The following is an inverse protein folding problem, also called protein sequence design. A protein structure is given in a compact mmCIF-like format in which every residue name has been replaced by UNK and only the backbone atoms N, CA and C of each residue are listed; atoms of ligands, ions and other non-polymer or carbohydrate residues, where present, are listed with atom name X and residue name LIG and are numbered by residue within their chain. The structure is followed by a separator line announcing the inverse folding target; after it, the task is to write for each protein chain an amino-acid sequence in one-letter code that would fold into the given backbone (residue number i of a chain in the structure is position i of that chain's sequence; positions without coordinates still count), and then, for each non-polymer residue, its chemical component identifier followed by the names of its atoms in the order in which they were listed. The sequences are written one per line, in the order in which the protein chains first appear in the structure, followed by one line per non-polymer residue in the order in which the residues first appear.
data_IF_485130680104
#
_entry.id   IF_485130680104
#
_cell.length_a   1.000
_cell.length_b   1.000
_cell.length_c   1.000
_cell.angle_alpha   90.00
_cell.angle_beta   90.00
_cell.angle_gamma   90.00
#
_symmetry.space_group_name_H-M   'P 1'
#
loop_
_entity.id
_entity.type
_entity.pdbx_description
1 polymer ?
#
# COMPACT_ATOMS: atom_id res chain seq x y z
N UNK A 1 -10.18 2.09 3.35
CA UNK A 1 -8.54 2.61 3.18
C UNK A 1 -8.15 3.89 3.56
N UNK A 2 -7.44 4.43 5.00
CA UNK A 2 -6.92 5.56 5.08
C UNK A 2 -5.77 5.65 4.54
N UNK A 3 -6.07 6.69 4.05
CA UNK A 3 -4.77 7.23 3.77
C UNK A 3 -4.03 8.11 5.03
N UNK A 4 -3.17 7.52 5.43
CA UNK A 4 -2.46 7.92 7.16
C UNK A 4 -2.67 9.70 6.69
N UNK A 5 -2.89 9.80 7.85
CA UNK A 5 -2.91 11.42 7.78
C UNK A 5 -1.19 11.44 7.38
N UNK A 6 -0.92 12.38 6.25
CA UNK A 6 0.28 13.03 6.01
C UNK A 6 0.70 13.76 7.38
N UNK A 7 1.84 12.91 7.90
CA UNK A 7 2.33 13.87 8.91
C UNK A 7 2.84 15.08 8.45
N UNK A 8 2.96 16.24 9.25
CA UNK A 8 3.39 17.55 9.24
C UNK A 8 4.03 17.74 8.12
N UNK A 9 3.90 18.51 7.00
CA UNK A 9 5.00 18.76 5.98
C UNK A 9 6.20 18.80 6.27
N UNK A 10 7.20 17.94 6.46
CA UNK A 10 8.56 18.47 6.81
C UNK A 10 9.01 19.20 6.11
N UNK A 11 10.00 20.49 6.37
CA UNK A 11 10.17 21.18 5.22
C UNK A 11 11.50 20.57 5.10
N UNK A 12 11.73 20.11 3.54
CA UNK A 12 12.42 19.20 3.53
C UNK A 12 13.96 19.90 3.39
N UNK A 13 15.12 19.21 4.17
CA UNK A 13 16.13 19.63 4.20
C UNK A 13 17.21 18.76 4.10
N UNK A 14 17.25 18.49 2.74
CA UNK A 14 18.38 17.95 2.19
C UNK A 14 18.87 18.51 0.68
N UNK A 15 19.80 18.07 0.70
CA UNK A 15 20.65 18.53 -0.84
C UNK A 15 19.98 19.47 -2.06
N UNK A 16 19.35 17.94 -2.08
CA UNK A 16 18.11 17.78 -3.65
C UNK A 16 16.88 18.38 -3.48
N UNK A 17 16.20 17.73 -4.31
CA UNK A 17 14.45 17.64 -3.71
C UNK A 17 13.68 16.92 -3.46
N UNK A 18 12.73 17.15 -2.57
CA UNK A 18 11.84 15.99 -2.28
C UNK A 18 11.75 14.93 -3.32
N UNK A 19 11.49 15.14 -4.46
CA UNK A 19 11.27 14.25 -5.88
C UNK A 19 12.61 13.42 -6.18
N UNK A 20 13.61 13.72 -5.60
CA UNK A 20 15.00 13.04 -6.30
C UNK A 20 14.97 12.18 -6.04
N UNK A 21 15.14 11.00 -7.25
CA UNK A 21 15.55 10.09 -6.64
C UNK A 21 16.76 9.16 -5.95
N UNK A 22 18.24 10.04 -5.81
CA UNK A 22 18.60 10.15 -4.72
C UNK A 22 18.03 9.70 -3.23
N UNK A 23 16.92 10.24 -3.15
CA UNK A 23 16.44 10.04 -1.93
C UNK A 23 16.51 8.89 -1.11
N UNK A 24 15.98 7.98 -2.65
CA UNK A 24 15.34 6.03 -2.13
C UNK A 24 16.88 5.96 -2.23
N UNK A 25 18.16 5.88 -2.55
CA UNK A 25 19.01 5.28 -1.96
C UNK A 25 19.55 4.66 -0.66
N UNK A 26 18.93 5.45 0.31
CA UNK A 26 19.23 5.01 1.29
C UNK A 26 18.68 3.61 2.28
N UNK A 27 17.21 3.78 1.72
CA UNK A 27 16.65 2.88 2.33
C UNK A 27 16.99 1.31 1.34
N UNK A 28 17.28 1.46 0.16
CA UNK A 28 17.61 0.40 -0.52
C UNK A 28 19.25 -0.44 -0.46
N UNK A 29 20.38 1.03 0.08
CA UNK A 29 21.23 0.28 0.62
C UNK A 29 20.63 -0.25 2.27
N UNK A 30 20.18 0.23 2.80
CA UNK A 30 19.92 -0.42 3.94
C UNK A 30 19.39 -1.50 3.99
N UNK A 31 18.35 -2.03 2.75
CA UNK A 31 18.49 -3.62 2.88
C UNK A 31 19.05 -4.70 2.32
N UNK A 32 20.06 -4.17 1.95
CA UNK A 32 21.35 -5.07 1.46
C UNK A 32 22.14 -5.42 2.63
N UNK A 33 22.50 -4.39 4.16
CA UNK A 33 23.17 -4.76 4.92
C UNK A 33 22.82 -6.07 5.62
N UNK A 34 21.87 -6.66 5.28
CA UNK A 34 21.05 -7.99 6.59
C UNK A 34 20.38 -7.85 7.03
N UNK A 35 20.78 -6.29 8.07
CA UNK A 35 19.56 -6.28 8.77
C UNK A 35 18.51 -6.12 8.94
N UNK A 36 17.48 -6.80 7.78
CA UNK A 36 16.19 -6.79 7.74
C UNK A 36 15.40 -7.87 7.66
N UNK A 37 15.69 -8.89 7.99
CA UNK A 37 15.52 -10.18 7.49
C UNK A 37 13.68 -10.32 6.88
N UNK A 38 13.48 -9.59 8.38
CA UNK A 38 11.58 -9.79 8.24
C UNK A 38 10.89 -8.50 6.94
N UNK A 39 11.66 -7.86 6.30
CA UNK A 39 11.33 -6.62 5.82
C UNK A 39 10.80 -7.07 3.96
N UNK A 40 10.39 -8.52 3.77
CA UNK A 40 10.33 -9.34 2.44
C UNK A 40 8.85 -9.18 2.46
N UNK A 41 8.43 -9.29 1.27
CA UNK A 41 7.18 -8.98 1.00
C UNK A 41 6.16 -8.23 1.27
N UNK A 42 6.97 -7.46 1.56
CA UNK A 42 6.38 -6.16 1.76
C UNK A 42 6.80 -4.88 0.80
N UNK A 43 5.28 -3.73 0.37
CA UNK A 43 5.98 -2.56 -0.32
C UNK A 43 6.15 -1.22 0.34
N UNK A 44 7.37 -0.71 -0.10
CA UNK A 44 7.57 0.38 0.58
C UNK A 44 7.76 1.47 -0.48
N UNK A 45 7.11 2.46 0.04
CA UNK A 45 7.10 4.20 -0.81
C UNK A 45 8.04 4.84 -0.01
N UNK A 46 8.76 5.44 -0.72
CA UNK A 46 9.42 6.63 -0.30
C UNK A 46 9.52 7.96 -0.93
N UNK A 47 9.65 8.96 -0.21
CA UNK A 47 9.42 10.61 -1.05
C UNK A 47 10.10 11.54 -0.20
N UNK A 48 11.19 11.94 -0.54
CA UNK A 48 11.83 13.09 0.33
C UNK A 48 12.82 11.87 1.47
N UNK A 49 12.26 12.51 3.08
CA UNK A 49 12.27 12.18 4.06
C UNK A 49 11.16 11.15 4.96
N UNK A 50 10.25 11.10 3.79
CA UNK A 50 8.91 10.25 4.55
C UNK A 50 9.39 8.45 3.76
N UNK A 51 9.12 7.78 4.53
CA UNK A 51 9.09 6.46 4.04
C UNK A 51 7.69 5.87 4.64
N UNK A 52 7.10 5.35 3.61
CA UNK A 52 5.51 4.78 3.60
C UNK A 52 5.83 3.23 3.88
N UNK A 53 5.25 2.14 4.34
CA UNK A 53 5.17 0.66 4.39
C UNK A 53 3.44 0.99 4.24
N UNK A 54 3.65 0.00 2.88
CA UNK A 54 1.62 -0.19 2.34
C UNK A 54 1.36 -1.82 2.83
N UNK A 55 -0.04 -2.06 3.57
CA UNK A 55 -0.16 -3.46 4.22
C UNK A 55 -0.26 -4.10 2.67
N UNK A 56 -0.04 -4.93 2.92
CA UNK A 56 0.09 -6.42 1.97
C UNK A 56 -1.80 -6.56 1.93
N UNK A 57 -2.03 -6.72 0.72
CA UNK A 57 -3.36 -6.88 0.33
C UNK A 57 -3.95 -8.58 0.55
N UNK A 58 -4.78 -8.01 1.38
CA UNK A 58 -5.50 -9.12 2.27
C UNK A 58 -6.99 -9.58 2.03
N UNK A 59 -7.69 -10.39 1.53
CA UNK A 59 -8.95 -10.76 1.10
C UNK A 59 -10.29 -10.23 2.54
N UNK A 60 -10.22 -9.30 2.30
CA UNK A 60 -11.32 -8.68 2.58
C UNK A 60 -12.83 -9.07 3.09
N UNK A 61 -13.14 -9.37 1.89
CA UNK A 61 -14.63 -10.14 2.05
C UNK A 61 -14.07 -11.03 0.28
N UNK A 62 -14.99 -11.79 0.39
CA UNK A 62 -15.32 -12.64 -0.93
C UNK A 62 -16.46 -13.82 -1.25
N UNK A 63 -16.78 -13.97 -1.94
CA UNK A 63 -18.42 -14.37 -2.22
C UNK A 63 -17.90 -15.45 -3.19
N UNK A 64 -18.18 -17.07 -2.82
CA UNK A 64 -17.86 -18.25 -3.21
C UNK A 64 -19.44 -18.92 -3.78
N UNK A 65 -19.16 -19.41 -4.83
CA UNK A 65 -20.46 -20.27 -5.57
C UNK A 65 -19.68 -21.12 -6.60
N UNK A 66 -20.37 -22.34 -6.06
CA UNK A 66 -19.82 -23.89 -6.79
C UNK A 66 -20.07 -23.86 -8.60
N UNK A 67 -19.84 -22.93 -8.83
CA UNK A 67 -20.01 -22.76 -10.68
C UNK A 67 -20.10 -21.23 -11.04
N UNK A 68 -20.01 -21.09 -12.36
CA UNK A 68 -19.61 -19.64 -12.89
C UNK A 68 -21.02 -18.56 -12.15
N UNK A 69 -20.73 -17.52 -11.96
CA UNK A 69 -21.41 -16.59 -11.89
C UNK A 69 -22.45 -15.84 -13.25
N UNK A 70 -23.80 -16.05 -13.03
CA UNK A 70 -24.77 -15.94 -13.70
C UNK A 70 -24.86 -14.10 -13.69
N UNK A 71 -24.86 -13.25 -14.86
CA UNK A 71 -25.14 -12.05 -14.72
C UNK A 71 -25.99 -11.57 -13.94
N UNK A 72 -27.22 -11.86 -14.09
CA UNK A 72 -28.42 -11.74 -12.99
C UNK A 72 -28.13 -11.62 -11.64
N UNK A 73 -27.30 -12.81 -11.23
CA UNK A 73 -26.74 -12.84 -9.58
C UNK A 73 -25.83 -12.06 -9.13
N UNK A 74 -24.83 -11.76 -10.58
CA UNK A 74 -24.03 -10.82 -10.13
C UNK A 74 -24.30 -9.34 -9.61
N UNK A 75 -25.73 -8.95 -10.49
CA UNK A 75 -26.25 -7.51 -10.11
C UNK A 75 -27.07 -7.58 -8.88
N UNK A 76 -27.15 -9.02 -8.34
CA UNK A 76 -27.60 -8.92 -6.92
C UNK A 76 -26.38 -8.79 -5.95
N UNK A 77 -25.34 -9.31 -6.32
CA UNK A 77 -24.47 -9.82 -5.25
C UNK A 77 -23.45 -8.58 -4.85
N UNK A 78 -23.11 -8.38 -6.11
CA UNK A 78 -21.90 -7.03 -6.51
C UNK A 78 -22.35 -5.92 -5.50
N UNK A 79 -23.39 -5.21 -5.25
CA UNK A 79 -23.78 -3.91 -4.99
C UNK A 79 -23.67 -4.34 -3.66
N UNK A 80 -24.33 -5.61 -3.21
CA UNK A 80 -24.49 -5.87 -1.74
C UNK A 80 -22.99 -5.97 -1.26
N UNK A 81 -22.08 -6.86 -1.46
CA UNK A 81 -20.67 -6.56 -1.10
C UNK A 81 -20.17 -5.36 -0.81
N UNK A 82 -20.17 -4.56 -2.64
CA UNK A 82 -19.41 -3.00 -1.86
C UNK A 82 -20.05 -2.49 -0.88
N UNK A 83 -21.43 -2.26 -0.91
CA UNK A 83 -22.15 -1.54 0.00
C UNK A 83 -22.13 -2.36 1.72
N UNK A 84 -21.78 -2.93 2.50
CA UNK A 84 -21.36 -3.67 3.64
C UNK A 84 -20.71 -3.20 3.92
N UNK A 85 -20.13 -2.02 3.94
CA UNK A 85 -18.80 -1.14 4.67
C UNK A 85 -19.34 0.29 4.30
N UNK A 86 -20.38 1.11 3.97
CA UNK A 86 -20.63 2.40 4.38
C UNK A 86 -21.55 2.64 5.77
#
# INVERSE_FOLDING_TARGET
AGIGIPGPRHDWRGPSSPDDPENVAPLVVYFCTGESPNANGYVFGVRGGEIYLYTNPEVDRAIYQRGLFAMDELDDLVPRFISRGM
#
